data_IF_155499717267
#
_entry.id   IF_155499717267
#
_cell.length_a   1.000
_cell.length_b   1.000
_cell.length_c   1.000
_cell.angle_alpha   90.00
_cell.angle_beta   90.00
_cell.angle_gamma   90.00
#
_symmetry.space_group_name_H-M   'P 1'
#
loop_
_entity.id
_entity.type
_entity.pdbx_description
1 polymer ?
#
# COMPACT_ATOMS: atom_id res chain seq x y z
N UNK A 1 72.85 14.79 9.09
CA UNK A 1 71.67 14.65 8.68
C UNK A 1 70.88 13.10 8.84
N UNK A 2 69.86 13.43 9.57
CA UNK A 2 68.87 12.35 9.76
C UNK A 2 67.69 12.59 9.12
N UNK A 3 67.34 11.25 7.93
CA UNK A 3 65.90 10.96 7.68
C UNK A 3 65.11 10.50 8.53
N UNK A 4 64.25 11.03 8.48
CA UNK A 4 63.25 10.42 9.08
C UNK A 4 62.50 9.69 8.27
N UNK A 5 61.69 8.61 8.05
CA UNK A 5 60.89 7.71 7.28
C UNK A 5 59.70 7.75 8.09
N UNK A 6 58.85 8.58 7.50
CA UNK A 6 57.15 8.25 7.95
C UNK A 6 56.46 6.98 7.75
N UNK A 7 55.92 6.69 8.36
CA UNK A 7 55.42 4.98 7.78
C UNK A 7 53.98 5.90 7.69
N UNK A 8 53.14 5.65 6.49
CA UNK A 8 52.02 6.09 7.13
C UNK A 8 51.31 4.47 6.64
N UNK A 9 50.30 4.29 8.19
CA UNK A 9 49.21 2.99 7.73
C UNK A 9 48.30 3.41 7.47
N UNK A 10 47.95 3.06 6.37
CA UNK A 10 46.70 3.02 5.39
C UNK A 10 45.72 1.67 6.39
N UNK A 11 44.65 2.32 7.25
CA UNK A 11 43.99 1.60 8.02
C UNK A 11 42.69 1.03 6.78
N UNK A 12 42.83 0.15 6.47
CA UNK A 12 41.59 -0.31 4.82
C UNK A 12 40.44 -0.63 5.87
N UNK A 13 39.27 0.29 6.20
CA UNK A 13 38.44 -0.51 7.09
C UNK A 13 37.26 -1.41 6.55
N UNK A 14 37.48 -2.44 6.44
CA UNK A 14 36.52 -3.32 5.98
C UNK A 14 35.33 -3.06 6.82
N UNK A 15 33.97 -2.73 6.12
CA UNK A 15 33.06 -2.47 6.78
C UNK A 15 32.49 -3.88 6.38
N UNK A 16 32.34 -4.92 7.26
CA UNK A 16 31.69 -6.14 6.96
C UNK A 16 30.34 -5.74 7.54
N UNK A 17 29.47 -5.98 6.43
CA UNK A 17 28.18 -5.75 6.41
C UNK A 17 27.91 -7.05 7.18
N UNK A 18 27.74 -7.77 7.91
CA UNK A 18 26.97 -8.51 8.48
C UNK A 18 25.58 -8.58 7.93
N UNK A 19 25.24 -9.29 6.71
CA UNK A 19 23.99 -9.64 6.81
C UNK A 19 23.40 -10.51 7.78
N UNK A 20 22.57 -10.20 8.37
CA UNK A 20 21.69 -11.47 9.46
C UNK A 20 21.38 -12.59 9.00
N UNK A 21 22.21 -13.62 9.48
CA UNK A 21 21.70 -14.78 9.18
C UNK A 21 20.38 -15.16 9.21
N UNK A 22 19.17 -15.14 8.44
CA UNK A 22 18.05 -15.41 8.99
C UNK A 22 18.09 -16.86 8.98
N UNK A 23 17.48 -17.58 10.08
CA UNK A 23 17.57 -18.55 10.48
C UNK A 23 17.04 -19.27 9.39
N UNK A 24 17.73 -20.73 9.19
CA UNK A 24 17.17 -21.51 8.04
C UNK A 24 15.83 -22.17 8.44
N UNK A 25 14.94 -22.21 7.74
CA UNK A 25 13.22 -23.51 8.86
C UNK A 25 14.36 -24.17 9.68
N UNK A 26 13.13 -24.64 10.70
CA UNK A 26 13.62 -25.78 11.19
C UNK A 26 12.45 -26.82 10.75
N UNK A 27 12.67 -27.85 10.16
CA UNK A 27 11.32 -28.53 9.80
C UNK A 27 11.28 -29.76 10.99
N UNK A 28 10.20 -29.19 11.36
CA UNK A 28 9.16 -29.97 12.47
C UNK A 28 9.22 -31.74 12.45
N UNK A 29 9.54 -32.38 13.20
CA UNK A 29 9.93 -34.22 13.81
C UNK A 29 8.55 -34.94 12.85
N UNK A 30 7.43 -34.43 12.57
CA UNK A 30 6.29 -35.21 11.66
C UNK A 30 6.37 -34.65 9.89
N UNK A 31 7.04 -33.96 9.39
CA UNK A 31 6.98 -33.73 8.44
C UNK A 31 7.91 -34.49 7.49
N UNK A 32 6.76 -34.87 6.73
CA UNK A 32 6.91 -35.96 5.47
C UNK A 32 7.11 -34.95 4.39
N UNK A 33 9.09 -35.31 3.93
CA UNK A 33 9.33 -34.83 2.84
C UNK A 33 9.27 -35.85 1.65
N UNK A 34 9.36 -35.35 0.25
CA UNK A 34 9.36 -36.22 -0.61
C UNK A 34 10.28 -37.28 -0.72
N UNK A 35 10.03 -38.80 -0.65
CA UNK A 35 11.06 -39.78 -0.83
C UNK A 35 12.26 -39.63 -1.55
N UNK A 36 12.09 -39.09 -2.56
CA UNK A 36 13.32 -38.66 -3.57
C UNK A 36 14.16 -37.60 -2.87
N UNK A 37 15.59 -37.75 -2.34
CA UNK A 37 16.52 -37.11 -1.35
C UNK A 37 16.89 -35.76 -2.10
N UNK A 38 16.53 -36.24 -3.35
CA UNK A 38 17.25 -35.01 -4.08
C UNK A 38 16.47 -33.93 -4.44
N UNK A 39 15.41 -34.43 -4.81
CA UNK A 39 13.99 -33.65 -4.92
C UNK A 39 13.65 -33.00 -3.58
N UNK A 40 13.82 -33.61 -2.17
CA UNK A 40 13.70 -33.23 -1.15
C UNK A 40 14.65 -32.10 -0.72
N UNK A 41 16.19 -32.45 -0.89
CA UNK A 41 16.95 -31.22 -0.56
C UNK A 41 17.21 -29.96 -1.36
N UNK A 42 16.17 -30.34 -3.08
CA UNK A 42 16.11 -29.09 -3.33
C UNK A 42 14.95 -27.91 -3.14
N UNK A 43 13.72 -28.71 -2.89
CA UNK A 43 12.73 -28.02 -2.25
C UNK A 43 13.13 -27.60 -1.19
N UNK A 44 14.44 -28.07 -0.22
CA UNK A 44 14.25 -27.51 1.38
C UNK A 44 15.35 -26.32 1.02
N UNK A 45 16.20 -26.47 -0.22
CA UNK A 45 17.52 -25.48 -0.16
C UNK A 45 16.65 -24.46 -0.84
N UNK A 46 15.74 -24.38 -2.05
CA UNK A 46 15.10 -23.46 -2.82
C UNK A 46 14.30 -22.68 -1.15
N UNK A 47 13.72 -23.29 -0.21
CA UNK A 47 12.77 -22.20 0.31
C UNK A 47 12.93 -21.66 1.22
N UNK A 48 14.47 -21.94 1.94
CA UNK A 48 15.15 -21.40 2.80
C UNK A 48 16.08 -20.32 1.77
N UNK A 49 16.33 -20.29 0.68
CA UNK A 49 17.04 -19.32 -0.18
C UNK A 49 15.82 -17.90 -0.34
N UNK A 50 14.68 -18.74 -0.92
CA UNK A 50 13.16 -17.67 -1.00
C UNK A 50 12.75 -17.31 0.42
N UNK A 51 12.96 -17.54 1.23
CA UNK A 51 12.69 -16.94 2.86
C UNK A 51 14.34 -16.19 3.40
N UNK A 52 15.27 -16.58 2.84
CA UNK A 52 16.34 -15.69 3.15
C UNK A 52 16.64 -14.36 2.48
N UNK A 53 15.94 -14.23 1.56
CA UNK A 53 15.37 -13.06 0.46
C UNK A 53 14.09 -11.77 0.77
N UNK A 54 13.36 -12.72 1.69
CA UNK A 54 12.03 -11.96 2.16
C UNK A 54 12.49 -10.29 2.12
N UNK A 55 13.09 -9.74 3.18
CA UNK A 55 13.53 -8.05 3.32
C UNK A 55 13.99 -7.60 2.50
N UNK A 56 14.65 -8.46 0.97
CA UNK A 56 14.61 -7.26 -0.23
C UNK A 56 13.21 -6.89 -0.64
N UNK A 57 13.88 -5.87 -1.49
CA UNK A 57 12.53 -5.88 -2.86
C UNK A 57 11.96 -6.89 -3.17
N UNK A 58 10.53 -7.36 -3.26
CA UNK A 58 10.10 -8.58 -4.05
C UNK A 58 10.82 -8.92 -4.96
N UNK A 59 10.47 -7.88 -6.14
CA UNK A 59 10.91 -8.19 -7.87
C UNK A 59 12.53 -8.49 -7.55
N UNK A 60 13.47 -8.31 -6.84
CA UNK A 60 14.59 -9.25 -6.95
C UNK A 60 14.97 -10.26 -6.21
N UNK A 61 13.73 -11.11 -5.70
CA UNK A 61 13.95 -12.45 -4.94
C UNK A 61 13.89 -13.54 -6.29
N UNK A 62 15.45 -14.24 -6.13
CA UNK A 62 15.57 -15.19 -7.22
C UNK A 62 14.90 -16.29 -7.56
N UNK A 63 13.75 -16.61 -6.28
CA UNK A 63 12.95 -17.82 -6.37
C UNK A 63 11.47 -17.59 -6.52
N UNK A 64 11.36 -16.44 -7.39
CA UNK A 64 9.92 -16.45 -7.62
C UNK A 64 10.21 -16.05 -9.21
N UNK A 65 9.02 -16.66 -9.95
CA UNK A 65 8.86 -16.70 -11.20
C UNK A 65 8.22 -14.84 -11.31
N UNK A 66 8.77 -14.34 -12.63
CA UNK A 66 8.11 -13.14 -13.06
C UNK A 66 6.20 -13.25 -13.39
N UNK A 67 5.78 -14.21 -13.64
CA UNK A 67 4.31 -14.42 -14.12
C UNK A 67 3.44 -15.11 -12.57
N UNK A 68 4.32 -14.99 -11.36
CA UNK A 68 3.78 -15.19 -10.19
C UNK A 68 4.63 -14.06 -9.08
N UNK A 69 4.99 -13.37 -9.88
CA UNK A 69 5.55 -11.85 -8.54
C UNK A 69 4.61 -11.32 -7.95
N UNK A 70 2.97 -10.63 -9.00
CA UNK A 70 2.25 -9.98 -8.75
C UNK A 70 1.65 -10.25 -7.69
N UNK A 71 1.38 -12.09 -6.97
CA UNK A 71 0.39 -12.09 -6.01
C UNK A 71 1.57 -12.86 -5.22
N UNK A 72 2.83 -13.06 -5.35
CA UNK A 72 3.72 -13.28 -4.30
C UNK A 72 4.40 -12.59 -3.45
N UNK A 73 4.22 -10.92 -4.24
CA UNK A 73 4.25 -9.97 -3.20
C UNK A 73 3.53 -9.36 -2.25
N UNK A 74 2.03 -10.06 -2.46
CA UNK A 74 0.86 -9.90 -1.32
C UNK A 74 1.54 -10.96 -0.23
N UNK A 75 1.77 -11.79 -0.30
CA UNK A 75 1.83 -13.05 0.70
C UNK A 75 3.36 -12.30 1.17
N UNK A 76 4.51 -12.34 0.36
CA UNK A 76 5.75 -11.93 1.30
C UNK A 76 5.81 -10.53 1.83
N UNK A 77 5.21 -9.52 1.58
CA UNK A 77 4.83 -8.40 2.07
C UNK A 77 4.18 -8.67 3.46
N UNK A 78 3.03 -9.82 4.03
CA UNK A 78 3.22 -10.55 5.11
C UNK A 78 4.14 -11.14 5.93
N UNK A 79 5.33 -11.63 5.21
CA UNK A 79 6.10 -12.48 5.84
C UNK A 79 7.31 -11.64 6.20
N UNK A 80 7.74 -10.58 5.79
CA UNK A 80 8.38 -9.53 6.33
C UNK A 80 8.45 -9.09 8.00
N UNK A 81 9.59 -9.22 8.31
CA UNK A 81 10.16 -8.89 9.45
C UNK A 81 8.92 -9.59 10.92
N UNK A 82 8.71 -10.73 10.17
CA UNK A 82 7.86 -11.80 10.98
C UNK A 82 8.81 -12.38 12.28
N UNK A 83 10.22 -12.54 12.29
CA UNK A 83 10.87 -12.54 13.31
C UNK A 83 10.90 -12.15 14.27
N UNK A 84 10.45 -10.62 14.27
CA UNK A 84 10.90 -9.50 15.42
C UNK A 84 9.22 -9.96 16.30
N UNK A 85 10.15 -9.58 17.60
CA UNK A 85 9.02 -9.10 18.86
C UNK A 85 9.61 -7.75 19.31
N UNK A 86 9.12 -6.78 19.04
CA UNK A 86 8.97 -5.58 20.19
C UNK A 86 8.68 -5.40 21.66
N UNK A 87 7.87 -6.44 21.50
CA UNK A 87 7.31 -6.56 23.18
C UNK A 87 8.32 -7.37 24.17
N UNK A 88 9.21 -8.14 23.28
CA UNK A 88 10.25 -8.94 24.12
C UNK A 88 12.26 -8.38 23.38
N UNK A 89 11.60 -6.94 22.83
CA UNK A 89 13.18 -6.32 22.52
C UNK A 89 13.83 -7.39 22.04
N UNK A 90 13.32 -8.70 20.96
CA UNK A 90 14.36 -9.46 20.17
C UNK A 90 13.68 -9.26 18.46
N UNK A 91 15.01 -9.25 17.82
CA UNK A 91 14.55 -9.18 16.17
C UNK A 91 15.05 -10.78 15.86
N UNK A 92 14.82 -11.74 16.83
CA UNK A 92 14.63 -12.79 16.07
C UNK A 92 14.13 -14.19 16.94
N UNK A 93 12.88 -13.61 17.56
CA UNK A 93 12.24 -14.45 18.72
C UNK A 93 11.85 -15.44 18.07
N UNK A 94 10.63 -14.77 17.17
CA UNK A 94 10.03 -15.77 16.60
C UNK A 94 10.71 -17.16 15.29
N UNK A 95 10.94 -18.14 15.61
CA UNK A 95 11.71 -19.02 14.82
C UNK A 95 10.71 -19.30 13.55
N UNK A 96 11.20 -19.98 12.43
CA UNK A 96 10.45 -20.76 10.93
C UNK A 96 10.48 -22.07 11.27
N UNK A 97 9.54 -22.26 11.20
CA UNK A 97 9.30 -23.78 11.15
C UNK A 97 8.71 -24.35 10.04
N UNK A 98 8.87 -25.49 9.20
CA UNK A 98 8.22 -26.08 8.09
C UNK A 98 7.26 -27.40 8.62
N UNK A 99 5.78 -26.98 8.64
CA UNK A 99 4.78 -27.82 9.27
C UNK A 99 4.13 -29.42 8.72
N UNK A 100 4.18 -28.99 7.07
CA UNK A 100 3.64 -29.45 6.48
C UNK A 100 3.84 -29.58 4.97
N UNK A 101 4.09 -30.54 4.26
CA UNK A 101 4.45 -31.01 2.75
C UNK A 101 4.04 -31.53 2.35
N UNK A 102 2.91 -30.93 1.69
CA UNK A 102 1.57 -31.89 0.60
C UNK A 102 1.92 -31.78 -1.08
N UNK A 103 2.38 -32.97 -1.88
CA UNK A 103 2.25 -33.28 -3.15
C UNK A 103 1.31 -32.85 -4.00
N UNK A 104 1.15 -31.70 -5.15
CA UNK A 104 -0.01 -31.66 -5.04
C UNK A 104 0.31 -32.53 -6.77
N UNK A 105 1.18 -32.40 -7.29
CA UNK A 105 1.52 -33.56 -8.48
C UNK A 105 3.18 -33.83 -8.68
N UNK A 106 3.75 -34.20 -9.53
CA UNK A 106 4.80 -34.92 -9.79
C UNK A 106 5.64 -33.38 -9.42
N UNK A 107 5.51 -32.18 -9.86
CA UNK A 107 6.25 -31.01 -9.92
C UNK A 107 6.19 -30.34 -8.88
N UNK A 108 4.87 -29.93 -8.50
CA UNK A 108 4.61 -29.16 -7.38
C UNK A 108 3.92 -29.51 -5.44
N UNK A 109 4.70 -28.48 -5.04
CA UNK A 109 4.20 -28.83 -3.54
C UNK A 109 2.96 -27.73 -3.09
N UNK A 110 2.56 -27.72 -1.73
CA UNK A 110 1.64 -27.23 -1.11
C UNK A 110 2.94 -27.00 0.25
N UNK A 111 3.42 -26.30 0.56
CA UNK A 111 4.17 -25.78 1.83
C UNK A 111 3.36 -24.96 2.80
N UNK A 112 3.28 -25.48 3.68
CA UNK A 112 2.77 -24.53 5.07
C UNK A 112 4.10 -24.98 6.29
N UNK A 113 3.88 -23.42 6.90
CA UNK A 113 5.26 -22.72 7.44
C UNK A 113 4.78 -22.35 8.89
N UNK A 114 5.23 -21.95 9.76
CA UNK A 114 4.56 -21.04 10.82
C UNK A 114 6.05 -20.45 11.49
N UNK A 115 5.81 -19.40 12.25
CA UNK A 115 6.81 -18.38 13.16
C UNK A 115 6.17 -19.23 14.64
N UNK A 116 7.09 -19.43 15.21
CA UNK A 116 6.33 -19.52 17.01
C UNK A 116 7.82 -19.47 17.55
N UNK A 117 7.14 -18.02 18.70
CA UNK A 117 8.24 -17.88 19.45
C UNK A 117 7.88 -18.38 20.32
N UNK A 118 9.03 -18.43 22.06
CA UNK A 118 8.69 -19.17 23.49
C UNK A 118 9.00 -17.84 24.34
N UNK A 119 8.32 -17.65 24.97
CA UNK A 119 8.10 -17.58 26.48
C UNK A 119 7.61 -17.79 27.58
N UNK A 120 8.53 -18.34 28.36
CA UNK A 120 8.22 -19.14 30.03
C UNK A 120 7.63 -20.23 29.32
N UNK A 121 8.34 -21.10 28.77
CA UNK A 121 7.66 -22.34 28.01
C UNK A 121 7.01 -22.38 27.59
N UNK A 122 5.95 -20.77 27.11
CA UNK A 122 4.76 -20.95 25.79
C UNK A 122 4.84 -20.45 25.12
N UNK A 123 4.13 -21.71 24.13
CA UNK A 123 4.38 -21.23 22.67
C UNK A 123 3.53 -20.15 22.18
N UNK A 124 3.78 -19.21 21.42
CA UNK A 124 3.22 -17.97 20.69
C UNK A 124 3.86 -18.09 19.40
N UNK A 125 2.26 -18.35 18.89
CA UNK A 125 1.88 -18.04 17.19
C UNK A 125 1.94 -16.91 16.59
N UNK A 126 3.12 -16.40 15.66
CA UNK A 126 2.84 -15.00 15.25
C UNK A 126 2.41 -15.23 13.94
N UNK A 127 2.82 -16.24 12.89
CA UNK A 127 2.04 -16.67 11.65
C UNK A 127 2.31 -18.19 11.24
N UNK A 128 1.23 -18.01 10.67
CA UNK A 128 0.87 -19.72 9.75
C UNK A 128 0.83 -18.97 8.52
N UNK A 129 1.50 -19.99 7.51
CA UNK A 129 1.65 -18.91 5.98
C UNK A 129 1.51 -20.61 5.23
N UNK A 130 1.08 -20.46 4.02
CA UNK A 130 0.62 -21.44 2.65
C UNK A 130 1.41 -20.99 1.27
N UNK A 131 2.46 -21.80 0.75
CA UNK A 131 3.01 -21.54 -0.45
C UNK A 131 3.29 -22.40 -1.50
N UNK A 132 3.13 -22.78 -2.61
CA UNK A 132 3.65 -23.29 -3.51
C UNK A 132 4.67 -23.35 -4.25
N UNK A 133 5.31 -24.55 -4.20
CA UNK A 133 6.51 -24.51 -4.33
C UNK A 133 6.52 -25.41 -5.87
N UNK A 134 6.89 -24.93 -6.77
CA UNK A 134 7.24 -25.34 -8.36
C UNK A 134 8.35 -25.84 -8.63
N UNK A 135 8.48 -27.16 -9.42
CA UNK A 135 9.98 -27.37 -9.84
C UNK A 135 9.51 -26.95 -11.15
N UNK A 136 11.08 -25.92 -11.33
CA UNK A 136 11.21 -25.66 -13.29
C UNK A 136 12.78 -25.57 -13.35
N UNK A 137 13.11 -26.82 -14.29
CA UNK A 137 14.00 -27.00 -14.50
C UNK A 137 15.22 -27.56 -13.41
N UNK A 138 15.54 -26.90 -12.76
CA UNK A 138 16.52 -27.77 -11.38
C UNK A 138 16.57 -27.25 -10.20
N UNK A 139 15.41 -26.35 -10.17
CA UNK A 139 15.37 -25.66 -9.40
C UNK A 139 13.40 -25.48 -9.05
N UNK A 140 13.48 -25.26 -7.37
CA UNK A 140 12.33 -24.70 -7.04
C UNK A 140 11.68 -23.01 -6.95
N UNK A 141 10.85 -22.55 -7.48
CA UNK A 141 10.58 -21.19 -7.38
C UNK A 141 9.06 -21.49 -6.31
N UNK A 142 8.70 -20.42 -5.72
CA UNK A 142 7.79 -19.93 -5.04
C UNK A 142 6.54 -19.00 -5.46
N UNK A 143 5.25 -19.32 -5.28
CA UNK A 143 4.22 -18.39 -5.20
C UNK A 143 3.34 -18.45 -4.23
N UNK A 144 2.47 -17.74 -4.59
CA UNK A 144 0.99 -17.61 -3.13
C UNK A 144 -0.35 -18.59 -3.97
N UNK A 145 -0.49 -19.12 -2.67
CA UNK A 145 -1.65 -20.16 -3.56
C UNK A 145 -3.01 -19.18 -4.29
N UNK A 146 -3.08 -18.18 -4.80
CA UNK A 146 -3.67 -16.69 -4.66
C UNK A 146 -4.73 -17.62 -6.52
N UNK A 147 -3.89 -17.56 -7.36
CA UNK A 147 -4.22 -18.29 -8.54
C UNK A 147 -4.91 -20.03 -8.61
N UNK A 148 -4.45 -20.99 -7.76
CA UNK A 148 -4.81 -22.07 -7.63
C UNK A 148 -5.96 -21.96 -7.03
N UNK A 149 -6.23 -20.99 -5.79
CA UNK A 149 -7.31 -21.76 -5.08
C UNK A 149 -8.71 -20.31 -5.48
N UNK A 150 -8.84 -19.99 -6.87
CA UNK A 150 -9.15 -19.15 -7.08
C UNK A 150 -9.69 -19.50 -8.80
N UNK A 151 -8.95 -20.35 -9.16
CA UNK A 151 -9.77 -20.91 -10.59
C UNK A 151 -11.23 -21.13 -11.03
N UNK A 152 -11.85 -21.60 -9.48
CA UNK A 152 -12.84 -21.96 -10.44
C UNK A 152 -13.70 -20.20 -10.13
N UNK A 153 -13.22 -19.41 -10.07
CA UNK A 153 -13.87 -17.76 -10.16
C UNK A 153 -14.46 -17.50 -11.25
N UNK A 154 -15.32 -16.67 -11.67
CA UNK A 154 -15.90 -15.66 -12.75
C UNK A 154 -14.85 -14.65 -12.97
N UNK A 155 -14.52 -14.64 -13.79
CA UNK A 155 -13.74 -13.57 -14.32
C UNK A 155 -14.36 -12.33 -15.37
N UNK A 156 -14.53 -11.05 -15.44
CA UNK A 156 -14.63 -9.67 -16.02
C UNK A 156 -13.83 -9.38 -16.43
N UNK A 157 -13.57 -9.00 -17.51
CA UNK A 157 -12.57 -7.79 -18.13
C UNK A 157 -13.56 -6.39 -18.46
N UNK A 158 -13.22 -5.70 -17.81
CA UNK A 158 -13.81 -4.00 -18.13
C UNK A 158 -12.25 -2.97 -18.08
N UNK A 159 -12.15 -2.53 -19.57
CA UNK A 159 -10.87 -1.69 -19.69
C UNK A 159 -9.84 -2.59 -19.32
N UNK A 160 -8.76 -2.01 -18.84
CA UNK A 160 -7.56 -2.24 -18.20
C UNK A 160 -7.81 -3.01 -16.45
N UNK A 161 -9.47 -3.30 -15.92
CA UNK A 161 -9.58 -3.82 -15.05
C UNK A 161 -9.93 -4.80 -15.24
N UNK A 162 -9.36 -6.35 -14.86
CA UNK A 162 -9.70 -7.79 -14.87
C UNK A 162 -10.96 -8.08 -13.03
N UNK A 163 -11.77 -8.51 -12.92
CA UNK A 163 -12.45 -8.53 -11.55
C UNK A 163 -12.63 -10.45 -11.48
N UNK A 164 -12.43 -10.75 -10.48
CA UNK A 164 -12.52 -12.12 -10.17
C UNK A 164 -13.04 -12.22 -8.81
N UNK A 165 -14.19 -12.94 -9.20
CA UNK A 165 -15.38 -12.56 -8.33
C UNK A 165 -16.05 -14.35 -8.24
N UNK A 166 -17.03 -14.16 -7.14
CA UNK A 166 -17.52 -16.00 -6.92
C UNK A 166 -18.94 -15.70 -7.44
N UNK A 167 -19.87 -14.85 -7.08
CA UNK A 167 -21.30 -14.90 -7.63
C UNK A 167 -21.82 -13.92 -8.40
N UNK A 168 -21.62 -12.83 -8.13
CA UNK A 168 -22.05 -11.57 -8.97
C UNK A 168 -20.67 -10.14 -9.08
N UNK A 169 -21.02 -9.42 -10.31
CA UNK A 169 -20.20 -8.12 -10.20
C UNK A 169 -21.09 -7.31 -10.86
N UNK A 170 -21.06 -6.16 -9.62
CA UNK A 170 -22.26 -4.79 -10.31
C UNK A 170 -21.57 -4.07 -10.79
N UNK A 171 -21.85 -4.27 -12.21
CA UNK A 171 -20.94 -4.35 -13.61
C UNK A 171 -21.06 -2.21 -14.00
N UNK A 172 -22.33 -1.84 -13.15
CA UNK A 172 -22.34 -0.25 -13.03
C UNK A 172 -21.12 0.14 -12.28
N UNK A 173 -20.81 -0.48 -10.91
CA UNK A 173 -20.30 0.16 -10.30
C UNK A 173 -18.64 -0.10 -10.71
N UNK A 174 -18.63 -0.98 -11.55
CA UNK A 174 -17.01 -1.68 -12.05
C UNK A 174 -16.55 -0.62 -12.88
N UNK A 175 -17.83 -0.18 -14.02
CA UNK A 175 -17.77 0.43 -15.55
C UNK A 175 -17.10 2.03 -14.58
N UNK A 176 -17.69 2.56 -13.60
CA UNK A 176 -17.71 3.76 -13.12
C UNK A 176 -16.57 3.99 -12.72
N UNK A 177 -15.79 3.09 -11.25
CA UNK A 177 -14.79 2.47 -11.04
C UNK A 177 -13.64 2.82 -12.15
N UNK A 178 -13.74 2.05 -13.30
CA UNK A 178 -12.92 2.24 -14.24
C UNK A 178 -12.29 3.24 -14.91
N UNK A 179 -13.76 4.10 -15.32
CA UNK A 179 -13.39 5.40 -15.66
C UNK A 179 -12.96 6.39 -14.41
N UNK A 180 -12.74 6.16 -13.28
CA UNK A 180 -12.17 7.21 -12.52
C UNK A 180 -10.84 6.99 -12.36
N UNK A 181 -10.30 5.52 -12.48
CA UNK A 181 -9.03 5.21 -12.66
C UNK A 181 -8.74 5.52 -13.71
N UNK A 182 -8.98 5.97 -14.96
CA UNK A 182 -8.61 6.42 -16.35
C UNK A 182 -8.32 7.96 -15.93
N UNK A 183 -9.42 8.86 -15.45
CA UNK A 183 -9.61 9.96 -15.09
C UNK A 183 -7.96 10.30 -14.56
N UNK A 184 -7.97 9.83 -13.33
CA UNK A 184 -6.86 9.97 -12.08
C UNK A 184 -5.38 9.29 -12.64
N UNK A 185 -5.77 8.01 -13.80
CA UNK A 185 -4.12 8.01 -14.48
C UNK A 185 -3.55 9.27 -15.57
N UNK A 186 -4.47 9.96 -16.64
CA UNK A 186 -4.70 10.78 -17.29
C UNK A 186 -4.00 11.97 -16.53
N UNK A 187 -4.58 12.49 -15.55
CA UNK A 187 -4.08 13.74 -14.56
C UNK A 187 -2.59 13.31 -14.28
N UNK A 188 -2.49 12.19 -13.75
CA UNK A 188 -1.38 11.82 -13.08
C UNK A 188 -0.24 11.51 -14.16
N UNK A 189 -0.31 11.30 -15.29
CA UNK A 189 0.61 11.07 -16.28
C UNK A 189 1.09 9.15 -15.82
N UNK A 190 0.08 8.56 -15.00
CA UNK A 190 0.48 7.11 -15.04
C UNK A 190 0.13 6.30 -16.57
N UNK A 191 1.14 5.44 -16.81
CA UNK A 191 0.69 4.12 -17.56
C UNK A 191 -0.34 3.81 -17.22
N UNK A 192 -1.44 3.57 -18.44
CA UNK A 192 -2.02 2.73 -18.55
C UNK A 192 -2.00 1.32 -17.35
N UNK A 193 -2.15 0.86 -16.70
CA UNK A 193 -1.43 0.07 -15.80
C UNK A 193 -2.78 -1.30 -15.78
N UNK A 194 -2.41 -2.59 -15.65
CA UNK A 194 -3.45 -3.11 -15.30
C UNK A 194 -3.94 -3.39 -13.92
N UNK A 195 -4.93 -3.54 -13.42
CA UNK A 195 -5.87 -3.74 -12.35
C UNK A 195 -6.33 -4.79 -12.11
N UNK A 196 -5.98 -6.05 -11.07
CA UNK A 196 -6.27 -7.32 -11.21
C UNK A 196 -6.95 -7.11 -10.03
N UNK A 197 -8.53 -7.16 -9.84
CA UNK A 197 -8.72 -7.05 -8.37
C UNK A 197 -10.03 -8.87 -8.08
N UNK A 198 -9.40 -8.81 -6.67
CA UNK A 198 -10.22 -10.70 -6.03
C UNK A 198 -11.40 -10.11 -5.14
N UNK A 199 -12.66 -10.29 -4.98
CA UNK A 199 -13.56 -9.85 -4.65
C UNK A 199 -13.82 -11.69 -3.49
N UNK A 200 -12.99 -11.69 -2.48
CA UNK A 200 -13.22 -12.36 -1.58
C UNK A 200 -14.38 -12.30 -0.45
N UNK A 201 -15.18 -13.01 0.15
CA UNK A 201 -16.73 -13.00 0.81
C UNK A 201 -16.09 -12.42 2.29
N UNK A 202 -15.14 -12.56 2.54
CA UNK A 202 -15.11 -12.09 3.89
C UNK A 202 -13.31 -11.63 4.27
N UNK A 203 -12.73 -11.28 5.49
CA UNK A 203 -11.94 -11.39 5.74
C UNK A 203 -10.69 -12.39 5.78
N UNK A 204 -11.18 -13.83 6.77
CA UNK A 204 -10.43 -14.82 6.82
C UNK A 204 -10.50 -15.61 5.18
N UNK A 205 -11.61 -15.18 4.68
CA UNK A 205 -11.65 -16.16 2.70
C UNK A 205 -9.96 -15.40 2.07
N UNK A 206 -9.85 -13.87 2.51
CA UNK A 206 -9.00 -13.38 1.71
C UNK A 206 -7.91 -13.64 2.57
N UNK A 207 -7.54 -14.15 3.45
CA UNK A 207 -6.33 -14.55 3.76
C UNK A 207 -5.79 -15.94 3.18
N UNK A 208 -6.90 -16.89 3.61
CA UNK A 208 -6.91 -17.84 2.78
C UNK A 208 -6.34 -18.04 1.22
N UNK A 209 -7.13 -17.15 1.15
CA UNK A 209 -6.72 -16.81 -0.64
C UNK A 209 -5.53 -16.64 -1.19
N UNK A 210 -4.77 -15.76 -0.21
CA UNK A 210 -3.49 -15.25 -0.67
C UNK A 210 -2.22 -16.01 0.11
N UNK A 211 -2.51 -17.32 0.92
CA UNK A 211 -1.78 -17.92 1.72
C UNK A 211 -1.76 -17.85 3.24
N UNK A 212 -2.22 -16.66 3.55
CA UNK A 212 -2.16 -16.62 4.95
C UNK A 212 -3.20 -17.56 5.65
N UNK A 213 -2.60 -18.11 6.93
CA UNK A 213 -3.30 -19.02 7.30
C UNK A 213 -3.73 -18.64 9.28
N UNK A 214 -2.39 -17.59 9.83
CA UNK A 214 -3.01 -16.87 10.30
C UNK A 214 -2.25 -15.91 10.76
N UNK A 215 -2.40 -14.94 11.45
CA UNK A 215 -1.29 -13.99 11.39
C UNK A 215 -2.15 -13.01 12.67
N UNK A 216 -1.10 -13.05 14.11
CA UNK A 216 -1.36 -12.32 15.15
C UNK A 216 -1.92 -10.73 14.92
N UNK A 217 -1.31 -10.26 14.46
CA UNK A 217 -1.37 -8.88 14.10
C UNK A 217 -3.14 -8.59 13.26
N UNK A 218 -3.66 -9.50 12.93
CA UNK A 218 -5.48 -9.92 12.38
C UNK A 218 -6.08 -10.03 13.68
N UNK A 219 -5.54 -10.36 15.23
CA UNK A 219 -6.85 -10.74 15.81
C UNK A 219 -7.56 -9.78 15.54
N UNK A 220 -8.89 -9.57 16.23
CA UNK A 220 -10.36 -9.04 16.23
C UNK A 220 -10.48 -8.20 15.05
N UNK A 221 -9.89 -8.33 13.51
CA UNK A 221 -9.73 -7.46 12.19
C UNK A 221 -11.22 -8.46 11.83
N UNK A 222 -11.76 -7.71 10.97
CA UNK A 222 -12.84 -8.36 10.36
C UNK A 222 -13.16 -7.98 8.92
N UNK A 223 -12.29 -6.71 8.18
CA UNK A 223 -12.35 -6.12 7.15
C UNK A 223 -10.43 -5.77 6.54
N UNK A 224 -10.11 -6.19 5.29
CA UNK A 224 -9.12 -5.23 5.01
C UNK A 224 -9.14 -5.21 3.49
N UNK A 225 -8.61 -4.64 2.88
CA UNK A 225 -7.93 -5.04 1.39
C UNK A 225 -6.56 -4.66 1.18
N UNK A 226 -5.70 -5.91 0.57
CA UNK A 226 -4.50 -5.97 0.58
C UNK A 226 -4.45 -5.44 -1.06
N UNK A 227 -2.77 -5.01 -1.15
CA UNK A 227 -2.77 -4.27 -2.35
C UNK A 227 -1.18 -4.85 -2.68
N UNK A 228 -0.53 -5.20 -3.79
CA UNK A 228 0.56 -5.09 -4.58
C UNK A 228 0.71 -4.45 -6.02
N UNK A 229 1.62 -3.98 -5.58
CA UNK A 229 2.16 -3.17 -7.07
C UNK A 229 3.41 -3.62 -7.71
N UNK A 230 3.24 -4.37 -8.93
CA UNK A 230 4.62 -4.97 -9.32
C UNK A 230 4.54 -5.17 -11.26
N UNK A 231 5.87 -4.67 -11.34
CA UNK A 231 5.42 -4.70 -13.55
C UNK A 231 4.21 -3.89 -14.04
N UNK A 232 3.79 -2.68 -13.52
CA UNK A 232 2.80 -1.96 -13.99
C UNK A 232 1.44 -2.74 -13.68
N UNK A 233 1.42 -3.38 -12.70
CA UNK A 233 0.03 -4.32 -12.64
C UNK A 233 -0.21 -3.64 -11.38
N UNK A 234 -1.34 -3.50 -10.45
CA UNK A 234 -1.82 -3.06 -8.99
C UNK A 234 -2.94 -4.77 -9.40
N UNK A 235 -2.68 -5.09 -7.84
CA UNK A 235 -2.97 -6.57 -7.52
C UNK A 235 -4.14 -6.12 -6.21
N UNK A 236 -5.25 -6.04 -6.01
CA UNK A 236 -6.08 -5.98 -4.98
C UNK A 236 -6.99 -6.90 -4.56
N UNK A 237 -6.71 -7.52 -4.06
CA UNK A 237 -7.57 -8.60 -3.09
C UNK A 237 -8.50 -8.27 -2.01
N UNK A 238 -9.74 -8.31 -1.98
CA UNK A 238 -10.64 -8.07 -1.17
C UNK A 238 -11.18 -8.82 -0.15
N UNK A 239 -11.00 -8.38 1.15
CA UNK A 239 -12.04 -9.11 2.05
C UNK A 239 -13.08 -8.07 2.94
N UNK A 240 -13.30 -7.45 2.61
CA UNK A 240 -14.72 -6.47 2.91
C UNK A 240 -16.36 -7.19 2.69
N UNK A 241 -17.04 -6.49 3.46
CA UNK A 241 -18.57 -7.02 2.51
C UNK A 241 -18.97 -6.79 1.10
N UNK A 242 -18.26 -6.27 0.70
CA UNK A 242 -18.25 -5.54 -1.16
C UNK A 242 -17.38 -6.41 -1.90
N UNK A 243 -18.65 -7.85 -1.20
CA UNK A 243 -17.86 -8.93 -2.80
C UNK A 243 -18.68 -9.00 -3.94
N UNK A 244 -19.60 -7.71 -4.38
CA UNK A 244 -19.90 -8.30 -5.56
C UNK A 244 -19.73 -6.72 -6.42
N UNK A 245 -18.71 -5.69 -5.56
CA UNK A 245 -17.85 -4.31 -6.21
C UNK A 245 -19.16 -3.69 -6.03
N UNK A 246 -20.02 -3.66 -5.62
CA UNK A 246 -21.66 -2.39 -5.54
C UNK A 246 -20.73 -0.98 -4.93
N UNK A 247 -19.85 -1.01 -4.14
CA UNK A 247 -19.42 0.30 -3.52
C UNK A 247 -17.88 0.63 -3.88
N UNK A 248 -17.03 1.83 -4.42
CA UNK A 248 -16.09 1.82 -4.33
C UNK A 248 -15.70 3.70 -3.49
N UNK A 249 -14.80 3.84 -2.92
CA UNK A 249 -14.53 5.26 -2.52
C UNK A 249 -13.77 5.98 -4.04
N UNK A 250 -14.10 7.04 -4.46
CA UNK A 250 -13.50 8.01 -5.21
C UNK A 250 -12.21 8.78 -4.40
N UNK A 251 -12.78 8.82 -3.13
CA UNK A 251 -11.55 9.60 -2.48
C UNK A 251 -10.12 8.89 -1.97
N UNK A 252 -10.28 7.60 -1.85
CA UNK A 252 -9.28 6.92 -1.51
C UNK A 252 -8.58 6.18 -2.57
N UNK A 253 -9.33 6.12 -3.69
CA UNK A 253 -9.05 6.01 -5.46
C UNK A 253 -7.94 7.00 -5.78
N UNK A 254 -8.21 8.19 -5.05
CA UNK A 254 -7.20 9.56 -5.62
C UNK A 254 -5.70 9.11 -4.60
N UNK A 255 -6.07 8.85 -3.79
CA UNK A 255 -5.21 8.58 -2.87
C UNK A 255 -3.79 7.09 -3.45
N UNK A 256 -4.55 6.55 -3.22
CA UNK A 256 -3.89 5.09 -4.38
C UNK A 256 -3.06 5.48 -5.82
N UNK A 257 -3.97 6.04 -6.51
CA UNK A 257 -3.07 6.67 -7.69
C UNK A 257 -2.20 7.43 -7.10
N UNK A 258 -2.10 8.68 -6.80
CA UNK A 258 -0.94 9.40 -6.26
C UNK A 258 0.15 8.60 -5.68
N UNK A 259 -0.21 7.70 -4.83
CA UNK A 259 0.97 6.97 -4.26
C UNK A 259 1.58 6.34 -5.48
N UNK A 260 0.84 5.82 -6.46
CA UNK A 260 1.81 5.24 -7.46
C UNK A 260 2.93 6.44 -8.40
N UNK A 261 3.27 7.39 -8.07
CA UNK A 261 3.69 8.95 -8.63
C UNK A 261 4.29 9.55 -7.53
N UNK A 262 3.86 9.86 -6.35
CA UNK A 262 4.70 10.32 -5.44
C UNK A 262 5.00 9.69 -3.72
N UNK A 263 5.90 10.12 -3.46
CA UNK A 263 6.33 9.25 -2.68
C UNK A 263 5.53 9.87 -1.30
N UNK A 264 4.88 9.44 -0.41
CA UNK A 264 4.48 9.22 0.82
C UNK A 264 5.25 11.08 1.65
N UNK A 265 6.54 11.12 1.53
CA UNK A 265 7.56 11.28 2.37
C UNK A 265 7.50 13.03 1.86
N UNK A 266 7.14 12.97 0.62
CA UNK A 266 6.96 14.47 -0.25
C UNK A 266 6.11 15.34 -0.26
N UNK A 267 4.76 14.16 0.03
CA UNK A 267 3.49 15.04 -0.18
C UNK A 267 2.93 16.12 0.63
N UNK A 268 2.57 16.84 0.14
CA UNK A 268 1.97 17.79 1.06
C UNK A 268 0.77 17.29 1.88
N UNK A 269 -0.15 16.98 2.64
CA UNK A 269 -1.49 16.17 2.83
C UNK A 269 -2.46 16.91 3.17
N UNK A 270 -2.49 18.68 3.39
CA UNK A 270 -3.70 19.27 3.09
C UNK A 270 -4.15 19.44 1.25
N UNK A 271 -2.84 19.11 0.91
CA UNK A 271 -3.05 19.38 -0.73
C UNK A 271 -3.21 18.50 -1.10
N UNK A 272 -3.11 17.38 -1.16
CA UNK A 272 -3.50 15.93 -1.38
C UNK A 272 -4.87 15.52 -0.76
N UNK A 273 -5.20 16.04 0.40
CA UNK A 273 -6.59 15.83 0.60
C UNK A 273 -7.64 16.58 -0.06
N UNK A 274 -6.97 17.93 -0.29
CA UNK A 274 -7.91 18.98 -1.43
C UNK A 274 -8.29 18.57 -2.57
N UNK A 275 -7.00 17.79 -2.97
CA UNK A 275 -7.26 16.87 -4.64
C UNK A 275 -8.47 15.64 -4.06
N UNK A 276 -8.60 15.33 -3.34
CA UNK A 276 -9.22 14.10 -2.86
C UNK A 276 -10.55 14.79 -2.73
N UNK A 277 -10.79 16.01 -2.03
CA UNK A 277 -11.91 16.99 -2.14
C UNK A 277 -12.81 16.61 -3.39
N UNK A 278 -11.45 17.47 -4.22
CA UNK A 278 -12.06 18.05 -5.49
C UNK A 278 -12.61 16.97 -6.37
N UNK A 279 -11.83 15.92 -6.71
CA UNK A 279 -11.99 14.67 -7.48
C UNK A 279 -12.75 13.84 -7.25
N UNK A 280 -12.86 13.52 -5.89
CA UNK A 280 -13.41 12.24 -5.07
C UNK A 280 -14.37 12.87 -4.17
N UNK A 281 -14.67 13.31 -3.64
CA UNK A 281 -15.38 14.01 -2.52
C UNK A 281 -14.92 13.35 -1.37
N UNK A 282 -16.00 13.28 -0.14
CA UNK A 282 -15.64 12.42 0.87
C UNK A 282 -16.58 12.00 1.67
N UNK A 283 -16.67 10.97 1.95
CA UNK A 283 -17.50 9.92 3.17
C UNK A 283 -19.03 10.19 2.42
N UNK A 284 -18.78 9.60 1.04
CA UNK A 284 -20.05 9.14 0.28
C UNK A 284 -20.84 11.33 -0.23
N UNK A 285 -20.07 12.21 0.22
CA UNK A 285 -20.43 13.16 -0.13
C UNK A 285 -19.77 14.31 -1.35
N UNK A 286 -20.38 14.68 -2.68
CA UNK A 286 -19.50 15.09 -3.65
C UNK A 286 -19.20 16.47 -2.94
N UNK A 287 -17.96 16.61 -3.90
CA UNK A 287 -17.21 18.03 -3.88
C UNK A 287 -18.53 19.04 -3.79
N UNK A 288 -19.19 19.35 -4.64
CA UNK A 288 -20.50 20.01 -5.01
C UNK A 288 -21.33 20.54 -3.07
N UNK A 289 -21.89 19.42 -3.05
CA UNK A 289 -22.36 18.78 -1.29
C UNK A 289 -21.41 19.67 -0.27
N UNK A 290 -20.06 19.16 -0.16
CA UNK A 290 -19.02 19.96 0.62
C UNK A 290 -18.78 21.57 0.49
N UNK A 291 -18.48 21.53 -0.37
CA UNK A 291 -18.46 23.13 -0.78
C UNK A 291 -19.91 23.93 -0.42
N UNK A 292 -20.81 23.29 -0.31
CA UNK A 292 -22.41 24.08 -0.14
C UNK A 292 -22.21 24.24 1.33
N UNK A 293 -21.99 23.30 2.09
CA UNK A 293 -21.82 22.97 3.46
C UNK A 293 -20.69 23.79 3.75
N UNK A 294 -19.98 23.95 3.21
CA UNK A 294 -18.74 24.90 3.76
C UNK A 294 -19.30 25.89 4.07
N UNK A 295 -19.95 26.94 3.18
CA UNK A 295 -20.49 27.77 2.61
C UNK A 295 -21.31 28.21 3.65
N UNK A 296 -22.18 27.30 3.78
CA UNK A 296 -23.59 27.59 4.70
C UNK A 296 -23.13 27.53 6.36
N UNK A 297 -21.75 26.66 6.56
CA UNK A 297 -21.41 26.56 7.71
C UNK A 297 -20.42 27.59 8.61
N UNK A 298 -19.50 27.91 7.71
CA UNK A 298 -17.75 28.62 7.82
C UNK A 298 -17.91 29.46 6.87
N UNK A 299 -18.76 29.98 6.15
CA UNK A 299 -18.12 31.36 5.21
C UNK A 299 -19.69 32.53 5.41
N UNK A 300 -20.25 32.05 6.26
CA UNK A 300 -21.14 32.86 6.76
C UNK A 300 -20.71 34.01 7.27
N UNK A 301 -19.84 33.89 8.07
CA UNK A 301 -18.84 34.84 8.94
C UNK A 301 -18.11 36.11 8.39
N UNK A 302 -18.34 37.50 7.65
CA UNK A 302 -17.81 38.16 7.25
C UNK A 302 -15.75 38.33 7.99
N UNK A 303 -15.62 38.00 9.43
CA UNK A 303 -14.61 38.38 10.19
C UNK A 303 -13.89 36.70 10.29
N UNK A 304 -14.22 35.59 9.52
CA UNK A 304 -13.10 34.41 9.26
C UNK A 304 -12.21 34.96 9.12
N UNK A 305 -11.18 34.18 10.40
CA UNK A 305 -9.49 34.52 9.69
C UNK A 305 -9.49 32.63 9.00
N UNK A 306 -9.17 32.54 7.97
CA UNK A 306 -8.68 31.59 7.13
C UNK A 306 -7.54 30.75 7.77
N UNK A 307 -7.04 31.93 7.21
CA UNK A 307 -5.53 31.35 8.43
C UNK A 307 -5.49 30.35 9.37
N UNK A 308 -5.84 31.13 10.41
CA UNK A 308 -6.19 30.78 11.49
C UNK A 308 -6.85 29.15 11.79
N UNK A 309 -8.05 29.20 10.64
CA UNK A 309 -8.81 28.04 10.83
C UNK A 309 -8.62 26.81 10.08
N UNK A 310 -7.27 27.18 8.92
CA UNK A 310 -6.38 26.31 8.28
C UNK A 310 -5.51 25.84 9.29
N UNK A 311 -4.82 26.40 9.52
CA UNK A 311 -3.63 26.19 10.55
C UNK A 311 -4.32 24.90 11.82
N UNK A 312 -5.45 25.60 12.41
CA UNK A 312 -6.05 24.66 13.42
C UNK A 312 -6.62 23.19 13.03
N UNK A 313 -7.10 22.72 11.72
CA UNK A 313 -7.52 21.85 10.91
C UNK A 313 -9.15 22.32 11.02
N UNK A 314 -9.61 22.90 11.36
CA UNK A 314 -10.99 23.22 11.83
C UNK A 314 -11.86 22.29 11.22
N UNK A 315 -12.39 21.74 11.69
CA UNK A 315 -13.57 20.75 11.31
C UNK A 315 -15.35 21.12 11.68
N UNK A 316 -15.57 21.52 10.11
CA UNK A 316 -17.20 22.05 10.19
C UNK A 316 -18.33 20.51 9.72
N UNK A 317 -17.63 19.12 9.67
CA UNK A 317 -18.38 18.15 9.43
C UNK A 317 -19.25 17.72 10.54
N UNK A 318 -20.14 16.77 10.75
CA UNK A 318 -21.45 16.12 11.10
C UNK A 318 -20.56 15.72 12.51
N UNK A 319 -19.48 14.94 12.43
CA UNK A 319 -19.05 14.29 13.78
C UNK A 319 -17.69 14.40 13.26
N UNK A 320 -16.84 13.91 14.91
CA UNK A 320 -15.30 13.59 14.69
C UNK A 320 -14.80 12.46 13.73
N UNK A 321 -15.87 11.70 13.46
CA UNK A 321 -16.01 10.24 12.74
C UNK A 321 -15.81 10.62 11.20
N UNK A 322 -17.04 11.52 10.85
CA UNK A 322 -17.27 12.15 9.57
C UNK A 322 -16.74 13.46 9.16
N UNK A 323 -15.26 13.94 9.89
CA UNK A 323 -14.80 15.35 9.99
C UNK A 323 -14.79 15.73 8.28
N UNK A 324 -14.89 16.89 7.99
CA UNK A 324 -14.86 17.60 7.07
C UNK A 324 -13.85 19.32 7.52
N UNK A 325 -12.69 18.97 6.95
CA UNK A 325 -11.54 20.18 7.56
C UNK A 325 -11.80 21.65 6.28
N UNK A 326 -11.49 22.85 7.26
CA UNK A 326 -11.37 23.80 6.40
C UNK A 326 -9.79 24.06 5.30
N UNK A 327 -9.06 23.26 6.25
CA UNK A 327 -7.95 23.46 4.98
C UNK A 327 -7.85 22.55 4.28
N UNK A 328 -8.95 21.37 4.15
CA UNK A 328 -8.76 20.55 2.43
C UNK A 328 -9.85 21.18 1.65
N UNK A 329 -10.71 21.93 2.37
CA UNK A 329 -11.45 23.05 1.14
C UNK A 329 -10.71 23.97 0.70
N UNK A 330 -10.53 24.40 1.48
CA UNK A 330 -9.12 25.64 0.87
C UNK A 330 -8.25 24.68 -0.16
N UNK A 331 -7.57 24.17 0.13
CA UNK A 331 -6.58 23.70 -1.33
C UNK A 331 -7.61 22.92 -2.06
N UNK A 332 -8.54 22.35 -2.12
CA UNK A 332 -9.42 21.89 -3.44
C UNK A 332 -9.74 23.64 -4.11
N UNK A 333 -10.27 24.47 -3.92
CA UNK A 333 -10.56 25.57 -4.01
C UNK A 333 -8.82 26.35 -4.90
N UNK A 334 -7.96 26.55 -4.26
CA UNK A 334 -6.48 26.69 -4.18
C UNK A 334 -6.19 25.62 -5.79
N UNK A 335 -6.12 24.57 -6.07
CA UNK A 335 -6.07 23.22 -6.97
C UNK A 335 -6.72 23.78 -7.86
N UNK A 336 -7.92 23.73 -7.96
CA UNK A 336 -8.91 24.38 -8.78
C UNK A 336 -8.45 25.83 -9.80
N UNK A 337 -8.40 26.54 -8.97
CA UNK A 337 -7.63 27.80 -9.38
C UNK A 337 -6.24 27.51 -10.51
N UNK A 338 -5.61 26.68 -9.59
CA UNK A 338 -4.02 26.30 -10.59
C UNK A 338 -4.15 25.45 -11.23
N UNK A 339 -4.87 24.46 -11.33
CA UNK A 339 -5.24 23.91 -12.30
C UNK A 339 -5.91 24.58 -13.87
N UNK A 340 -6.82 25.31 -13.51
CA UNK A 340 -7.50 26.41 -14.44
C UNK A 340 -6.57 27.04 -15.35
N UNK A 341 -5.84 27.50 -14.26
CA UNK A 341 -4.80 28.63 -14.76
C UNK A 341 -3.29 28.51 -15.47
N UNK A 342 -2.67 27.14 -14.68
CA UNK A 342 -1.32 26.51 -15.19
C UNK A 342 -1.11 25.22 -15.28
N UNK A 343 -2.42 24.26 -15.17
CA UNK A 343 -2.85 23.00 -15.96
C UNK A 343 -2.17 22.59 -14.80
N UNK A 344 -2.62 21.09 -14.28
CA UNK A 344 -2.17 19.87 -13.54
C UNK A 344 -0.89 19.77 -12.99
N UNK A 345 0.12 20.28 -14.05
CA UNK A 345 1.47 19.87 -13.45
C UNK A 345 1.97 20.83 -12.39
N UNK A 346 1.46 22.14 -12.86
CA UNK A 346 1.59 23.17 -11.27
C UNK A 346 1.22 22.44 -10.04
N UNK A 347 -0.45 21.71 -10.12
CA UNK A 347 -0.74 21.17 -9.15
C UNK A 347 0.17 20.05 -8.68
N UNK A 348 0.75 19.27 -9.27
CA UNK A 348 2.00 18.70 -8.92
C UNK A 348 2.99 18.93 -8.61
N UNK A 349 3.11 20.53 -8.67
CA UNK A 349 4.39 21.00 -7.62
C UNK A 349 4.11 21.53 -6.30
N UNK A 350 2.85 21.68 -5.98
CA UNK A 350 2.08 22.23 -5.01
C UNK A 350 2.06 20.64 -3.93
N UNK A 351 1.57 19.63 -4.60
CA UNK A 351 1.47 18.28 -3.95
C UNK A 351 2.58 18.09 -3.08
N UNK A 352 4.02 17.97 -4.25
CA UNK A 352 5.23 17.50 -3.73
C UNK A 352 6.14 18.52 -3.10
N UNK A 353 5.55 20.12 -2.31
CA UNK A 353 6.24 20.80 -2.11
C UNK A 353 6.57 20.32 -0.41
N UNK A 354 6.60 18.99 0.00
CA UNK A 354 7.29 18.42 0.91
C UNK A 354 5.74 18.71 1.97
N UNK A 355 5.96 17.77 3.04
CA UNK A 355 4.98 17.39 3.85
C UNK A 355 4.85 18.42 4.75
N UNK A 356 3.86 18.29 5.02
CA UNK A 356 2.87 18.85 6.65
C UNK A 356 3.89 19.45 7.32
N UNK A 357 4.51 20.52 7.84
CA UNK A 357 4.84 20.57 8.82
C UNK A 357 4.28 21.97 9.60
N UNK A 358 4.58 22.15 11.03
CA UNK A 358 3.82 22.98 12.07
C UNK A 358 4.25 24.92 11.22
N UNK A 359 5.20 25.08 10.53
CA UNK A 359 5.26 26.35 10.31
C UNK A 359 4.68 26.63 8.56
N UNK A 360 4.52 25.30 7.84
CA UNK A 360 3.93 25.35 6.68
C UNK A 360 5.04 25.95 5.55
N UNK A 361 5.97 26.16 5.87
CA UNK A 361 6.62 27.50 5.31
C UNK A 361 6.95 27.06 3.64
N UNK A 362 7.51 25.69 3.22
CA UNK A 362 7.22 25.60 2.00
C UNK A 362 6.31 24.89 1.08
N UNK A 363 5.44 24.79 1.51
CA UNK A 363 3.87 25.04 1.15
C UNK A 363 3.47 26.81 0.86
N UNK A 364 3.85 27.36 1.95
CA UNK A 364 3.78 28.88 1.53
C UNK A 364 4.45 29.44 0.33
N UNK A 365 5.53 28.98 0.24
CA UNK A 365 7.08 29.45 -0.66
C UNK A 365 6.34 29.06 -1.96
N UNK A 366 6.15 27.72 -2.16
CA UNK A 366 5.79 27.00 -3.36
C UNK A 366 3.87 27.52 -3.64
N UNK A 367 3.00 28.14 -2.66
CA UNK A 367 1.63 28.83 -3.28
C UNK A 367 1.92 30.11 -3.56
N UNK A 368 2.87 31.02 -3.37
CA UNK A 368 3.38 32.25 -3.49
C UNK A 368 3.48 32.30 -4.97
N UNK A 369 5.02 31.60 -5.40
CA UNK A 369 5.71 31.75 -6.66
C UNK A 369 4.29 30.95 -7.96
N UNK A 370 3.02 30.07 -7.03
CA UNK A 370 2.50 29.74 -8.36
C UNK A 370 1.30 30.53 -8.37
N UNK A 371 0.46 31.12 -7.43
CA UNK A 371 -0.55 31.89 -6.91
C UNK A 371 -0.28 33.52 -6.58
N UNK A 372 0.41 33.83 -6.37
CA UNK A 372 0.71 35.21 -5.52
C UNK A 372 0.39 35.52 -4.26
N UNK A 373 -0.38 33.73 -3.29
CA UNK A 373 -0.85 34.17 -2.07
C UNK A 373 0.12 33.59 -1.26
N UNK A 374 0.25 34.26 -0.32
CA UNK A 374 1.05 34.38 1.06
C UNK A 374 0.35 34.62 2.44
N UNK A 375 1.12 33.73 3.36
CA UNK A 375 0.41 34.02 4.72
C UNK A 375 -0.06 35.69 4.87
N UNK A 376 0.17 36.61 4.33
CA UNK A 376 -0.44 37.86 5.12
C UNK A 376 -1.27 38.39 4.24
N UNK A 377 -1.43 37.89 2.67
CA UNK A 377 -2.59 37.98 2.11
C UNK A 377 -3.64 36.81 2.17
N UNK A 378 -3.47 35.55 2.70
CA UNK A 378 -4.44 34.53 2.29
C UNK A 378 -5.18 34.49 2.57
N UNK A 379 -6.16 35.24 3.84
CA UNK A 379 -7.26 35.77 4.10
C UNK A 379 -8.56 36.49 2.61
N UNK A 380 -7.95 37.52 2.23
CA UNK A 380 -8.24 37.86 1.44
C UNK A 380 -8.95 37.09 0.04
N UNK A 381 -7.66 36.28 -0.26
CA UNK A 381 -7.37 35.49 -1.69
C UNK A 381 -8.41 34.09 -1.28
N UNK A 382 -8.32 33.59 -0.12
CA UNK A 382 -9.53 32.75 0.13
C UNK A 382 -10.52 33.65 0.18
N UNK A 383 -11.29 34.31 0.52
CA UNK A 383 -12.44 35.15 0.28
C UNK A 383 -13.02 35.06 -1.16
N UNK A 384 -11.76 35.80 -2.43
CA UNK A 384 -11.98 35.84 -3.33
C UNK A 384 -12.30 34.13 -4.29
N UNK A 385 -11.25 33.24 -3.65
CA UNK A 385 -11.87 31.91 -4.25
C UNK A 385 -13.68 31.33 -3.74
N UNK A 386 -14.05 31.76 -2.06
CA UNK A 386 -14.96 31.72 -1.73
C UNK A 386 -16.08 31.92 -2.69
N UNK A 387 -16.20 33.34 -3.17
CA UNK A 387 -16.89 34.23 -3.99
C UNK A 387 -17.18 34.29 -5.36
N UNK A 388 -15.90 33.58 -5.96
CA UNK A 388 -15.72 32.82 -7.41
C UNK A 388 -16.88 32.64 -7.71
N UNK A 389 -17.91 33.03 -8.74
CA UNK A 389 -19.19 32.15 -8.75
C UNK A 389 -18.52 31.52 -10.36
N UNK A 390 -19.08 30.46 -9.82
CA UNK A 390 -18.83 29.26 -11.36
C UNK A 390 -19.56 29.98 -12.58
N UNK A 391 -18.59 30.46 -13.77
CA UNK A 391 -19.38 30.63 -15.11
C UNK A 391 -19.73 29.24 -15.80
#
# INVERSE_FOLDING_TARGET
MKLKTILLTILVGVTVVTFGQTSSLIIAANVNLPKDTIVSNKLINSLNGFLSQKENPNKENTFILNEDLIETSILLDEIKGIEKSSKFKDNNFYKGYLTNVVSLNKTDFLLQFSYIGVNENIPILMGSFEIIGKLKENQFYFCSPLKRTTTTWKIKKIGNCTFHFKNSLNRKTASEYVKKVAFFDAKLKLSNGKIEWYGCNDFPEMLQTIGVRYKLDYNGRNSSIFNANENNIVLLVSGTDNTDFSTFDPHDLWHDRLHNVLSTTIINKPVDEGCAYLYGGSWGISWEQILRTFKEKVSLNPKSDWLSLYEQFYNFGESKEKHLLVSYVINALIVQKIEKEKGFPAVMELLSCGRYEKTNEKYFITLDKLTGITKKNFNDNVWKLINQRRK
#
